data_IF_359447479891
#
_entry.id   IF_359447479891
#
_cell.length_a   1.000
_cell.length_b   1.000
_cell.length_c   1.000
_cell.angle_alpha   90.00
_cell.angle_beta   90.00
_cell.angle_gamma   90.00
#
_symmetry.space_group_name_H-M   'P 1'
#
loop_
_entity.id
_entity.type
_entity.pdbx_description
1 polymer ?
#
# COMPACT_ATOMS: atom_id res chain seq x y z
N UNK A 1 9.23 -16.28 -0.86
CA UNK A 1 9.02 -15.01 -1.05
C UNK A 1 7.37 -14.53 -1.37
N UNK A 2 7.03 -13.44 -0.57
CA UNK A 2 5.38 -12.76 -0.55
C UNK A 2 5.87 -11.87 -1.86
N UNK A 3 5.27 -11.45 -3.01
CA UNK A 3 4.70 -10.62 -3.87
C UNK A 3 4.12 -10.00 -3.32
N UNK A 4 4.20 -8.80 -3.09
CA UNK A 4 3.56 -7.83 -2.17
C UNK A 4 3.02 -7.14 -3.31
N UNK A 5 1.73 -6.75 -3.70
CA UNK A 5 1.28 -5.85 -4.90
C UNK A 5 0.90 -4.78 -4.21
N UNK A 6 0.62 -3.83 -4.67
CA UNK A 6 0.58 -2.29 -4.30
C UNK A 6 -0.72 -1.86 -5.55
N UNK A 7 -1.93 -1.32 -5.82
CA UNK A 7 -2.76 -1.08 -6.68
C UNK A 7 -2.82 0.12 -6.28
N UNK A 8 -3.17 0.84 -7.38
CA UNK A 8 -3.53 2.71 -6.96
C UNK A 8 -2.82 3.18 -8.03
N UNK A 9 -2.48 4.46 -8.30
CA UNK A 9 -2.33 5.67 -8.66
C UNK A 9 -0.49 6.16 -8.07
N UNK A 10 0.09 6.23 -8.44
CA UNK A 10 1.28 6.65 -7.52
C UNK A 10 0.96 8.31 -7.40
N UNK A 11 0.42 9.32 -7.79
CA UNK A 11 -0.11 10.22 -7.50
C UNK A 11 -1.05 10.55 -6.61
N UNK A 12 -1.81 9.58 -5.89
CA UNK A 12 -2.66 9.34 -4.99
C UNK A 12 -1.86 9.34 -3.88
N UNK A 13 -2.18 10.49 -3.09
CA UNK A 13 -1.74 10.79 -1.19
C UNK A 13 -1.55 9.22 -0.69
N UNK A 14 -2.40 8.34 -0.79
CA UNK A 14 -2.86 7.28 0.32
C UNK A 14 -1.77 6.51 -0.43
N UNK A 15 -1.25 6.09 -2.12
CA UNK A 15 -0.46 5.18 -2.59
C UNK A 15 0.68 5.65 -2.05
N UNK A 16 1.10 6.94 -2.57
CA UNK A 16 2.59 7.18 -2.10
C UNK A 16 2.63 6.94 -0.36
N UNK A 17 1.86 6.64 0.67
CA UNK A 17 1.95 6.69 1.74
C UNK A 17 2.23 5.77 2.20
N UNK A 18 1.57 4.07 1.31
CA UNK A 18 1.92 2.78 1.29
C UNK A 18 2.92 2.67 0.81
N UNK A 19 3.71 3.31 -0.11
CA UNK A 19 4.73 3.11 -1.17
C UNK A 19 6.01 3.53 0.17
N UNK A 20 6.18 4.91 0.70
CA UNK A 20 6.80 4.99 1.36
C UNK A 20 7.25 4.20 2.33
N UNK A 21 6.10 4.07 3.17
CA UNK A 21 6.46 2.55 4.61
C UNK A 21 6.75 1.56 3.86
N UNK A 22 6.75 0.64 2.50
CA UNK A 22 7.82 -0.21 1.63
C UNK A 22 9.20 0.09 1.78
N UNK A 23 9.39 0.99 1.11
CA UNK A 23 10.71 1.54 0.75
C UNK A 23 11.36 1.50 2.17
N UNK A 24 10.76 2.07 3.14
CA UNK A 24 11.47 2.38 4.23
C UNK A 24 11.91 1.31 5.10
N UNK A 25 10.67 0.08 4.76
CA UNK A 25 11.32 -1.15 5.49
C UNK A 25 11.59 -2.24 4.71
N UNK A 26 12.06 -1.61 3.57
CA UNK A 26 12.84 -2.39 2.59
C UNK A 26 12.43 -3.36 1.74
N UNK A 27 11.48 -4.10 1.83
CA UNK A 27 10.70 -4.58 1.25
C UNK A 27 10.02 -4.45 -0.19
N UNK A 28 9.99 -5.58 -1.22
CA UNK A 28 9.87 -5.72 -2.47
C UNK A 28 8.51 -5.72 -2.37
N UNK A 29 8.26 -4.85 -3.40
CA UNK A 29 6.77 -4.49 -3.76
C UNK A 29 6.49 -4.39 -5.14
N UNK A 30 5.14 -4.59 -5.89
CA UNK A 30 4.90 -4.77 -7.03
C UNK A 30 3.61 -3.53 -7.47
N UNK A 31 4.10 -2.01 -7.65
CA UNK A 31 2.95 -1.15 -8.26
C UNK A 31 2.34 -1.19 -9.44
N UNK A 32 0.90 -1.61 -9.53
CA UNK A 32 0.14 -1.68 -10.61
C UNK A 32 -0.95 -0.46 -10.69
N UNK A 33 -0.41 0.11 -11.84
CA UNK A 33 -1.15 1.67 -11.99
C UNK A 33 -2.23 1.25 -12.27
N UNK A 34 -3.32 1.85 -11.51
CA UNK A 34 -4.51 1.75 -12.07
C UNK A 34 -5.56 3.08 -12.63
N UNK A 35 -6.03 3.09 -14.00
CA UNK A 35 -6.46 4.44 -14.12
C UNK A 35 -7.15 4.63 -13.99
N UNK A 36 -7.55 5.88 -13.60
CA UNK A 36 -9.41 5.90 -13.03
C UNK A 36 -10.28 6.38 -14.64
N UNK A 37 -9.21 6.82 -15.31
CA UNK A 37 -9.89 7.81 -16.59
C UNK A 37 -10.18 7.18 -17.97
N UNK A 38 -9.82 6.21 -17.66
CA UNK A 38 -9.54 4.86 -18.90
C UNK A 38 -10.52 4.71 -18.69
N UNK A 39 -12.22 4.26 -19.09
CA UNK A 39 -13.06 3.92 -18.84
C UNK A 39 -12.72 2.32 -19.85
N UNK A 40 -11.30 1.35 -19.64
CA UNK A 40 -11.32 0.49 -20.06
C UNK A 40 -12.06 -1.04 -19.11
N UNK A 41 -13.37 -1.44 -19.54
CA UNK A 41 -13.92 -2.39 -19.42
C UNK A 41 -13.13 -3.35 -20.08
N UNK A 42 -12.10 -3.90 -19.39
CA UNK A 42 -11.18 -5.16 -19.56
C UNK A 42 -10.69 -4.90 -17.96
N UNK A 43 -11.33 -5.25 -17.14
CA UNK A 43 -10.71 -5.41 -15.84
C UNK A 43 -10.91 -7.01 -16.07
N UNK A 44 -9.70 -7.60 -15.71
CA UNK A 44 -9.73 -9.52 -15.68
C UNK A 44 -9.94 -9.71 -14.09
N UNK A 45 -10.84 -10.40 -13.92
CA UNK A 45 -11.72 -11.22 -12.82
C UNK A 45 -10.79 -10.94 -11.44
N UNK A 46 -9.53 -10.80 -11.70
CA UNK A 46 -8.78 -10.05 -10.35
C UNK A 46 -9.20 -8.59 -9.48
N UNK A 47 -9.97 -8.16 -10.57
CA UNK A 47 -10.31 -6.67 -10.02
C UNK A 47 -11.83 -6.52 -9.26
N UNK A 48 -12.75 -7.92 -9.62
CA UNK A 48 -14.08 -7.89 -8.11
C UNK A 48 -13.42 -7.92 -6.70
N UNK A 49 -12.04 -7.94 -6.35
CA UNK A 49 -11.66 -7.83 -5.01
C UNK A 49 -11.26 -6.17 -4.70
N UNK A 50 -11.86 -5.21 -5.87
CA UNK A 50 -11.19 -3.83 -5.81
C UNK A 50 -12.20 -3.44 -5.15
N UNK A 51 -12.06 -2.69 -3.98
CA UNK A 51 -13.21 -1.76 -3.37
C UNK A 51 -13.55 -0.05 -4.87
N UNK A 52 -14.98 -0.56 -5.11
CA UNK A 52 -15.59 0.31 -5.82
C UNK A 52 -15.30 2.05 -5.81
N UNK A 53 -14.76 2.54 -4.05
CA UNK A 53 -14.34 3.71 -3.88
C UNK A 53 -13.33 4.20 -4.40
N UNK A 54 -12.31 3.79 -5.25
CA UNK A 54 -11.21 4.17 -6.01
C UNK A 54 -9.89 4.28 -5.22
N UNK A 55 -9.72 3.91 -3.53
CA UNK A 55 -8.68 3.96 -2.73
C UNK A 55 -7.99 2.94 -2.78
N UNK A 56 -6.40 2.81 -2.40
CA UNK A 56 -5.61 1.85 -2.09
C UNK A 56 -5.49 0.92 -1.97
N UNK A 57 -5.30 -0.05 -2.74
CA UNK A 57 -5.27 -1.41 -2.43
C UNK A 57 -4.27 -2.05 -2.36
N UNK A 58 -4.05 -3.22 -1.36
CA UNK A 58 -2.81 -3.52 -1.22
C UNK A 58 -3.31 -5.56 -1.11
N UNK A 59 -2.43 -6.12 -1.91
CA UNK A 59 -2.38 -7.59 -1.77
C UNK A 59 -1.24 -8.27 -1.28
N UNK A 60 -1.51 -9.41 -0.31
CA UNK A 60 -0.37 -10.31 -0.27
C UNK A 60 -0.64 -11.00 -0.17
N UNK A 61 -0.46 -12.27 -1.21
CA UNK A 61 -0.62 -13.77 -1.41
C UNK A 61 -2.55 -13.72 -2.05
N UNK A 62 -2.99 -13.67 -0.62
CA UNK A 62 -5.10 -13.96 -0.72
C UNK A 62 -5.21 -12.89 0.54
N UNK A 63 -4.18 -12.84 1.37
CA UNK A 63 -5.06 -11.01 2.29
C UNK A 63 -5.10 -9.98 0.88
N UNK A 64 -5.82 -9.47 1.30
CA UNK A 64 -6.99 -7.83 0.38
C UNK A 64 -6.56 -6.76 1.41
N UNK A 65 -6.20 -5.95 1.19
CA UNK A 65 -6.09 -4.88 2.49
C UNK A 65 -6.54 -3.53 2.09
N UNK A 66 -7.40 -2.73 2.04
CA UNK A 66 -7.57 -1.50 1.62
C UNK A 66 -7.73 -0.64 2.80
N UNK A 67 -7.34 0.76 2.74
CA UNK A 67 -7.12 2.40 3.51
C UNK A 67 -5.15 1.76 3.89
N UNK A 68 -4.97 3.20 3.26
CA UNK A 68 -3.54 3.11 3.64
C UNK A 68 -3.28 2.80 4.92
N UNK A 69 -3.58 3.17 6.37
CA UNK A 69 -3.12 3.45 7.22
C UNK A 69 -3.30 1.94 8.21
N UNK A 70 -4.81 0.88 7.55
CA UNK A 70 -4.52 -0.17 7.86
C UNK A 70 -3.34 -0.91 7.47
N UNK A 71 -3.15 -0.56 5.98
CA UNK A 71 -2.01 -1.32 5.13
C UNK A 71 -0.37 -0.99 5.68
N UNK A 72 -0.57 0.53 6.09
CA UNK A 72 0.86 0.85 6.96
C UNK A 72 0.80 -0.25 8.19
N UNK A 73 -0.18 -0.21 9.20
CA UNK A 73 -0.24 -0.63 10.65
C UNK A 73 0.27 -2.47 10.17
N UNK A 74 -0.87 -3.14 9.45
CA UNK A 74 -0.41 -4.65 8.84
C UNK A 74 1.35 -4.85 8.64
N UNK A 75 1.73 -3.84 7.64
CA UNK A 75 2.92 -3.80 7.08
C UNK A 75 4.09 -3.87 8.39
N UNK A 76 3.77 -3.16 9.18
CA UNK A 76 4.71 -2.93 10.32
C UNK A 76 4.76 -3.87 11.76
N UNK A 77 3.57 -4.39 11.13
CA UNK A 77 3.09 -5.63 12.56
C UNK A 77 3.80 -6.83 12.12
N UNK A 78 3.79 -7.18 10.56
CA UNK A 78 4.11 -8.45 9.66
C UNK A 78 5.32 -8.40 9.53
N UNK A 79 5.74 -7.11 9.52
CA UNK A 79 7.44 -7.28 9.06
C UNK A 79 8.29 -6.18 10.13
N UNK A 80 8.23 -6.50 11.29
CA UNK A 80 8.98 -5.67 12.98
C UNK A 80 10.19 -5.40 12.50
N UNK A 81 10.98 -6.65 11.86
CA UNK A 81 12.52 -6.78 12.18
C UNK A 81 13.09 -6.40 10.43
N UNK A 82 12.15 -5.75 9.69
CA UNK A 82 12.78 -5.19 7.87
C UNK A 82 12.89 -3.81 7.97
N UNK A 83 14.05 -3.14 7.66
CA UNK A 83 14.08 -2.36 7.28
C UNK A 83 14.37 -1.10 8.23
N UNK A 84 13.54 0.24 8.39
CA UNK A 84 13.41 1.04 9.61
C UNK A 84 12.23 0.34 10.94
N UNK A 85 13.14 -0.30 12.01
CA UNK A 85 12.55 -0.82 13.05
C UNK A 85 11.26 0.05 13.42
N UNK A 86 11.76 1.42 13.75
CA UNK A 86 11.13 2.50 14.97
C UNK A 86 10.08 2.74 13.69
N UNK A 87 9.72 2.35 12.28
CA UNK A 87 8.57 3.37 11.73
C UNK A 87 7.38 3.54 12.51
N UNK A 88 6.96 2.26 13.28
CA UNK A 88 5.64 2.54 13.88
C UNK A 88 5.77 2.18 15.52
N UNK A 89 6.89 2.67 15.90
CA UNK A 89 7.03 2.70 17.33
C UNK A 89 5.97 3.51 17.92
N UNK A 90 5.37 2.45 18.68
CA UNK A 90 3.65 3.72 19.81
C UNK A 90 2.79 3.55 18.45
N UNK A 91 1.70 2.84 19.57
CA UNK A 91 0.50 2.54 19.34
C UNK A 91 -0.55 4.20 19.55
N UNK A 92 -0.01 5.00 18.54
CA UNK A 92 -0.57 6.70 18.39
C UNK A 92 -0.05 7.44 18.30
N UNK A 93 1.50 7.24 17.74
CA UNK A 93 1.96 8.71 17.17
C UNK A 93 1.54 8.35 15.16
N UNK A 94 0.74 9.53 15.14
CA UNK A 94 1.01 10.01 13.32
C UNK A 94 2.09 10.35 13.24
N UNK A 95 3.36 9.91 13.19
CA UNK A 95 4.65 10.47 12.60
C UNK A 95 4.42 10.38 10.83
N UNK A 96 3.88 11.65 10.24
CA UNK A 96 3.61 11.75 9.08
C UNK A 96 4.85 12.42 8.88
N UNK A 97 5.91 11.25 7.94
CA UNK A 97 7.16 12.43 7.70
C UNK A 97 6.26 12.97 6.62
N UNK A 98 6.43 14.40 6.64
CA UNK A 98 6.39 15.60 5.70
C UNK A 98 8.00 15.39 4.73
N UNK A 99 7.24 14.66 3.65
CA UNK A 99 8.61 15.10 2.55
C UNK A 99 8.76 16.39 2.38
N UNK A 100 9.98 17.01 2.22
CA UNK A 100 9.96 18.20 2.13
C UNK A 100 10.48 18.09 0.64
N UNK A 101 9.02 19.01 -0.42
CA UNK A 101 9.54 19.13 -1.80
C UNK A 101 9.08 20.89 -1.76
#
# INVERSE_FOLDING_TARGET
MVGLKVFGQPASTDVARVLTCLFEKDLEFQLIRVDRFRREHKIPEYLQLHDPSGQVTFREGDLTLVDSRKIIRHLCSKYPDHGNKKLYNCLGAVSVCYLPV
#
